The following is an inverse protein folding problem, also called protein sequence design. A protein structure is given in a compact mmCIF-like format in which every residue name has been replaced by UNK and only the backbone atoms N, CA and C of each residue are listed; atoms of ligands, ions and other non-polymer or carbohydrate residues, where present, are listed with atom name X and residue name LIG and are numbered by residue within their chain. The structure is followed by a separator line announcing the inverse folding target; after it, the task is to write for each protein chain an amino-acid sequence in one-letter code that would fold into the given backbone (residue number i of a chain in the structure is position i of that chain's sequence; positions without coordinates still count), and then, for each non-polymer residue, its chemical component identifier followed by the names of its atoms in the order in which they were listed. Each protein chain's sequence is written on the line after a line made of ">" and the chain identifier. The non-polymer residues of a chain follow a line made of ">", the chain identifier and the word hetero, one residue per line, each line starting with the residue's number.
data_IF_973939150230
#
_entry.id   IF_973939150230
#
_cell.length_a   1.000
_cell.length_b   1.000
_cell.length_c   1.000
_cell.angle_alpha   90.00
_cell.angle_beta   90.00
_cell.angle_gamma   90.00
#
_symmetry.space_group_name_H-M   'P 1'
#
loop_
_entity.id
_entity.type
_entity.pdbx_description
1 polymer ?
#
# COMPACT_ATOMS: atom_id res chain seq x y z
N UNK A 1 40.58 -97.90 8.69
CA UNK A 1 39.26 -97.66 8.62
C UNK A 1 39.63 -95.41 8.71
N UNK A 2 39.43 -95.04 7.92
CA UNK A 2 38.93 -93.53 7.81
C UNK A 2 37.57 -92.87 8.16
N UNK A 3 37.51 -92.87 9.25
CA UNK A 3 36.13 -92.08 9.53
C UNK A 3 35.66 -91.07 8.87
N UNK A 4 34.98 -90.19 7.95
CA UNK A 4 34.88 -89.12 7.48
C UNK A 4 33.42 -88.80 8.23
N UNK A 5 33.68 -87.96 9.22
CA UNK A 5 32.58 -87.04 10.25
C UNK A 5 32.15 -85.63 9.06
N UNK A 6 30.78 -86.14 8.95
CA UNK A 6 30.57 -84.96 8.25
C UNK A 6 29.89 -83.98 8.91
N UNK A 7 30.46 -82.73 8.98
CA UNK A 7 30.49 -81.43 9.62
C UNK A 7 28.89 -80.88 8.94
N UNK A 8 27.73 -81.06 9.53
CA UNK A 8 26.83 -80.24 9.24
C UNK A 8 26.85 -78.98 9.62
N UNK A 9 27.37 -77.93 8.33
CA UNK A 9 26.79 -76.53 8.44
C UNK A 9 25.41 -76.13 8.62
N UNK A 10 25.02 -75.67 9.61
CA UNK A 10 24.02 -74.59 9.98
C UNK A 10 24.03 -73.69 9.15
N UNK A 11 23.30 -73.33 8.58
CA UNK A 11 23.38 -72.18 7.88
C UNK A 11 22.46 -71.05 8.59
N UNK A 12 23.57 -70.34 9.78
CA UNK A 12 22.87 -69.11 10.05
C UNK A 12 22.47 -67.75 9.47
N UNK A 13 20.95 -67.80 9.23
CA UNK A 13 20.43 -66.48 8.78
C UNK A 13 20.17 -65.48 9.81
N UNK A 14 20.87 -64.19 9.86
CA UNK A 14 20.64 -63.47 10.64
C UNK A 14 20.13 -62.78 9.65
N UNK A 15 19.29 -61.97 10.25
CA UNK A 15 17.88 -61.27 9.76
C UNK A 15 18.34 -59.47 10.40
N UNK A 16 19.21 -58.86 9.93
CA UNK A 16 18.63 -57.14 10.47
C UNK A 16 18.37 -56.48 9.80
N UNK A 17 17.47 -55.78 10.20
CA UNK A 17 16.44 -54.56 10.21
C UNK A 17 17.24 -53.87 10.20
N UNK A 18 17.16 -53.07 8.77
CA UNK A 18 17.82 -51.88 8.52
C UNK A 18 16.67 -50.64 8.67
N UNK A 19 16.18 -50.00 9.43
CA UNK A 19 15.40 -48.81 9.59
C UNK A 19 16.22 -47.29 8.51
N UNK A 20 15.33 -47.18 7.70
CA UNK A 20 14.84 -46.22 6.92
C UNK A 20 14.56 -44.77 7.27
N UNK A 21 14.92 -44.33 7.49
CA UNK A 21 14.17 -42.94 7.97
C UNK A 21 14.27 -41.56 6.52
N UNK A 22 12.91 -41.10 6.80
CA UNK A 22 12.51 -40.10 5.72
C UNK A 22 13.83 -39.19 5.68
N UNK A 23 14.13 -38.43 4.48
CA UNK A 23 15.05 -37.44 4.12
C UNK A 23 14.31 -36.16 4.61
N UNK A 24 15.21 -35.11 5.33
CA UNK A 24 14.44 -34.23 5.44
C UNK A 24 14.42 -33.23 3.95
N UNK A 25 13.55 -32.39 3.87
CA UNK A 25 13.55 -31.25 2.75
C UNK A 25 13.22 -30.05 3.55
N UNK A 26 13.67 -28.88 3.49
CA UNK A 26 13.80 -27.68 4.07
C UNK A 26 13.06 -26.93 3.28
N UNK A 27 12.19 -25.83 3.03
CA UNK A 27 11.75 -24.99 2.53
C UNK A 27 11.92 -23.76 2.69
N UNK A 28 12.84 -22.56 1.60
CA UNK A 28 13.08 -21.39 1.61
C UNK A 28 11.78 -20.34 1.27
N UNK A 29 11.19 -19.57 2.19
CA UNK A 29 10.65 -18.82 1.75
C UNK A 29 11.06 -17.10 1.76
N UNK A 30 10.88 -16.18 0.26
CA UNK A 30 11.34 -15.04 0.36
C UNK A 30 10.10 -14.43 -0.11
N UNK A 31 9.88 -13.30 0.55
CA UNK A 31 8.88 -12.16 -0.07
C UNK A 31 9.65 -10.97 -0.52
N UNK A 32 8.56 -10.67 -1.58
CA UNK A 32 9.48 -9.30 -2.61
C UNK A 32 8.63 -7.88 -2.17
N UNK A 33 9.69 -7.10 -2.47
CA UNK A 33 9.57 -5.74 -1.72
C UNK A 33 8.36 -5.22 -2.91
N UNK A 34 7.36 -4.40 -2.34
CA UNK A 34 6.60 -3.62 -3.18
C UNK A 34 6.56 -1.89 -2.83
N UNK A 35 5.97 -1.66 -3.80
CA UNK A 35 5.67 -0.37 -3.51
C UNK A 35 4.22 -0.30 -2.45
N UNK A 36 4.24 1.08 -1.85
CA UNK A 36 2.66 0.99 -1.07
C UNK A 36 1.37 0.79 -2.19
N UNK A 37 0.64 -0.09 -1.76
CA UNK A 37 -0.90 -0.31 -2.25
C UNK A 37 -2.17 -0.34 -1.40
N UNK A 38 -1.43 -0.05 -0.45
CA UNK A 38 -2.80 -0.03 1.05
C UNK A 38 -3.26 -1.10 1.60
N UNK A 39 -2.69 -2.21 0.45
CA UNK A 39 -2.91 -3.64 1.03
C UNK A 39 -1.92 -4.33 1.99
N UNK A 40 -2.18 -5.29 2.29
CA UNK A 40 -1.40 -6.19 3.15
C UNK A 40 -0.52 -7.27 2.57
N UNK A 41 -0.88 -8.02 1.62
CA UNK A 41 -0.66 -9.16 0.56
C UNK A 41 0.45 -8.84 0.15
N UNK A 42 1.36 -10.27 0.37
CA UNK A 42 2.70 -10.20 -0.32
C UNK A 42 2.83 -11.26 -0.91
N UNK A 43 3.77 -10.88 -2.17
CA UNK A 43 4.15 -12.07 -3.55
C UNK A 43 5.14 -12.49 -2.63
N UNK A 44 5.23 -14.12 -2.48
CA UNK A 44 6.26 -14.89 -1.85
C UNK A 44 6.75 -15.76 -2.74
N UNK A 45 7.87 -16.11 -2.71
CA UNK A 45 7.88 -17.29 -3.57
C UNK A 45 9.02 -18.46 -2.43
N UNK A 46 8.86 -19.49 -3.21
CA UNK A 46 9.03 -20.64 -2.23
C UNK A 46 10.33 -21.28 -2.98
N UNK A 47 11.11 -21.92 -2.31
CA UNK A 47 12.30 -22.96 -2.90
C UNK A 47 12.35 -24.33 -1.97
N UNK A 48 12.53 -25.12 -2.38
CA UNK A 48 12.79 -26.74 -2.13
C UNK A 48 14.06 -26.90 -1.79
N UNK A 49 14.66 -27.65 -0.87
CA UNK A 49 16.19 -27.90 -0.66
C UNK A 49 16.12 -29.56 0.04
N UNK A 50 17.02 -30.47 -0.73
CA UNK A 50 17.00 -31.49 0.04
C UNK A 50 16.08 -32.82 -0.78
N UNK A 51 15.17 -32.00 -1.94
CA UNK A 51 15.05 -33.83 -2.86
C UNK A 51 15.94 -34.06 -3.49
N UNK A 52 16.03 -34.91 -3.43
CA UNK A 52 17.23 -36.14 -4.23
C UNK A 52 16.96 -35.90 -5.95
N UNK A 53 17.83 -35.58 -6.58
CA UNK A 53 18.05 -35.39 -8.28
C UNK A 53 16.51 -36.08 -8.61
N UNK A 54 17.46 -37.12 -8.56
CA UNK A 54 16.60 -38.76 -9.20
C UNK A 54 15.11 -38.62 -9.30
N UNK A 55 14.63 -37.73 -7.82
CA UNK A 55 13.13 -37.95 -7.15
C UNK A 55 12.60 -36.65 -7.91
N UNK A 56 12.96 -35.32 -7.87
CA UNK A 56 13.34 -33.93 -8.14
C UNK A 56 12.16 -34.03 -9.27
N UNK A 57 11.59 -34.72 -10.63
CA UNK A 57 10.49 -35.03 -11.53
C UNK A 57 9.35 -34.99 -10.90
N UNK A 58 9.18 -36.06 -9.81
CA UNK A 58 8.22 -36.98 -9.46
C UNK A 58 7.76 -36.10 -8.01
N UNK A 59 8.81 -35.49 -7.33
CA UNK A 59 8.26 -34.83 -5.96
C UNK A 59 8.89 -33.34 -5.62
N UNK A 60 7.55 -32.98 -5.36
CA UNK A 60 7.55 -31.28 -6.25
C UNK A 60 6.87 -30.36 -5.08
N UNK A 61 7.69 -29.70 -4.75
CA UNK A 61 6.84 -28.66 -3.65
C UNK A 61 5.72 -27.91 -4.05
N UNK A 62 4.51 -28.33 -3.08
CA UNK A 62 3.45 -27.11 -3.33
C UNK A 62 3.24 -26.19 -2.49
N UNK A 63 2.61 -25.22 -2.70
CA UNK A 63 2.81 -23.93 -2.24
C UNK A 63 0.98 -23.15 -2.33
N UNK A 64 0.28 -23.83 -2.56
CA UNK A 64 -0.94 -23.70 -3.53
C UNK A 64 -1.94 -22.81 -2.38
N UNK A 65 -1.45 -23.70 -0.95
CA UNK A 65 -2.38 -23.21 0.10
C UNK A 65 -1.80 -21.91 1.17
N UNK A 66 -0.56 -21.94 0.65
CA UNK A 66 0.29 -20.50 1.63
C UNK A 66 -0.05 -18.91 0.89
N UNK A 67 -0.14 -18.22 1.70
CA UNK A 67 -0.38 -16.98 1.37
C UNK A 67 -0.06 -16.20 2.40
N UNK A 68 1.10 -14.96 1.76
CA UNK A 68 1.76 -14.46 2.77
C UNK A 68 1.39 -13.27 3.04
N UNK A 69 1.31 -12.35 3.92
CA UNK A 69 0.71 -11.12 4.97
C UNK A 69 1.83 -10.52 5.42
N UNK A 70 1.95 -8.91 5.39
CA UNK A 70 2.20 -7.65 5.81
C UNK A 70 1.36 -8.01 7.14
N UNK A 71 2.60 -7.76 8.16
CA UNK A 71 2.06 -6.97 9.54
C UNK A 71 1.94 -5.74 9.70
N UNK A 72 2.03 -5.11 8.64
CA UNK A 72 1.50 -3.27 8.64
C UNK A 72 1.76 -2.97 7.10
N UNK A 73 0.66 -2.27 6.50
CA UNK A 73 0.76 -2.18 5.35
C UNK A 73 1.27 -0.77 4.85
N UNK A 74 1.72 0.02 6.22
CA UNK A 74 2.09 2.07 5.26
C UNK A 74 4.10 1.14 4.90
N UNK A 75 3.96 1.97 4.61
CA UNK A 75 5.08 2.09 3.60
C UNK A 75 6.61 2.55 5.15
N UNK A 76 7.94 2.56 4.82
CA UNK A 76 8.72 2.08 5.46
C UNK A 76 10.05 2.10 5.11
N UNK A 77 11.40 2.62 5.87
CA UNK A 77 12.70 2.16 5.54
C UNK A 77 13.19 0.69 5.71
N UNK A 78 12.60 0.27 6.71
CA UNK A 78 13.11 -1.26 7.10
C UNK A 78 11.84 -2.16 6.98
N UNK A 79 12.64 -3.25 6.78
CA UNK A 79 11.81 -4.22 6.30
C UNK A 79 11.15 -4.98 7.23
N UNK A 80 9.60 -5.61 6.74
CA UNK A 80 8.63 -6.05 7.88
C UNK A 80 8.14 -7.49 7.60
N UNK A 81 8.41 -7.59 8.87
CA UNK A 81 7.87 -9.32 9.07
C UNK A 81 6.59 -9.81 7.99
N UNK A 82 6.57 -10.70 6.75
CA UNK A 82 5.47 -11.38 5.97
C UNK A 82 5.18 -13.03 6.74
N UNK A 83 4.03 -12.93 7.13
CA UNK A 83 3.23 -13.90 8.14
C UNK A 83 2.93 -14.92 6.81
N UNK A 84 3.42 -16.05 6.77
CA UNK A 84 2.64 -16.70 5.93
C UNK A 84 2.11 -17.56 6.59
N UNK A 85 0.68 -18.09 5.76
CA UNK A 85 -0.79 -18.35 6.02
C UNK A 85 -0.65 -19.72 5.64
N UNK A 86 -1.03 -20.96 6.44
CA UNK A 86 -1.28 -21.82 5.16
C UNK A 86 0.30 -22.66 5.24
N UNK A 87 0.16 -24.15 5.19
CA UNK A 87 1.83 -25.03 4.98
C UNK A 87 2.08 -25.47 3.59
N UNK A 88 3.34 -25.47 3.61
CA UNK A 88 3.70 -26.44 2.30
C UNK A 88 3.60 -28.05 2.13
N UNK A 89 3.44 -28.19 1.04
CA UNK A 89 3.16 -29.73 1.23
C UNK A 89 4.33 -30.39 -0.25
N UNK A 90 4.57 -31.62 0.21
CA UNK A 90 5.31 -32.21 -1.17
C UNK A 90 3.94 -33.05 -1.88
N UNK A 91 4.23 -32.81 -3.49
CA UNK A 91 3.24 -33.84 -3.97
C UNK A 91 4.43 -35.31 -4.19
N UNK A 92 3.43 -36.29 -4.25
CA UNK A 92 3.98 -37.61 -5.17
C UNK A 92 4.78 -37.81 -3.56
N UNK A 93 4.79 -37.68 -2.39
CA UNK A 93 5.55 -37.94 -1.03
C UNK A 93 5.04 -39.00 -0.66
N UNK A 94 6.09 -40.48 -1.06
CA UNK A 94 5.64 -41.66 -0.71
C UNK A 94 5.76 -41.75 0.35
N UNK A 95 5.88 -41.17 1.52
CA UNK A 95 6.62 -40.92 2.79
C UNK A 95 8.26 -40.95 2.95
N UNK A 96 8.86 -40.81 1.81
CA UNK A 96 10.57 -40.81 1.70
C UNK A 96 10.99 -39.44 2.33
N UNK A 97 10.43 -38.51 2.33
CA UNK A 97 10.51 -36.86 2.85
C UNK A 97 9.86 -36.33 3.46
N UNK A 98 10.29 -36.21 4.76
CA UNK A 98 9.56 -34.82 5.54
C UNK A 98 10.05 -33.44 5.76
N UNK A 99 8.80 -32.53 5.40
CA UNK A 99 9.14 -31.38 5.03
C UNK A 99 9.48 -30.53 6.35
N UNK A 100 10.12 -29.99 6.32
CA UNK A 100 10.21 -28.69 7.64
C UNK A 100 9.66 -27.62 6.57
N UNK A 101 8.56 -26.56 7.48
CA UNK A 101 8.00 -25.72 6.85
C UNK A 101 8.75 -24.42 6.93
N UNK A 102 8.72 -23.28 6.08
CA UNK A 102 9.65 -21.85 5.89
C UNK A 102 9.10 -21.18 7.42
N UNK A 103 10.35 -20.65 7.78
CA UNK A 103 10.47 -18.80 8.24
C UNK A 103 9.38 -18.22 7.86
N UNK A 104 8.71 -17.13 8.43
CA UNK A 104 8.48 -15.82 8.06
C UNK A 104 9.37 -15.30 7.51
N UNK A 105 9.30 -14.20 5.85
CA UNK A 105 10.78 -13.44 5.51
C UNK A 105 9.89 -12.54 5.68
N UNK A 106 11.09 -11.74 5.59
CA UNK A 106 10.80 -10.11 5.43
C UNK A 106 11.33 -9.66 4.02
N UNK A 107 10.59 -8.19 3.89
CA UNK A 107 9.98 -7.67 2.93
C UNK A 107 10.05 -6.08 3.11
N UNK A 108 10.41 -5.59 2.01
CA UNK A 108 10.14 -3.81 2.47
C UNK A 108 8.81 -3.02 1.54
N UNK A 109 8.05 -2.11 2.30
CA UNK A 109 7.27 -1.28 1.19
C UNK A 109 7.83 -0.37 1.13
N UNK A 110 8.22 0.29 0.10
CA UNK A 110 8.29 1.44 -0.36
C UNK A 110 7.13 2.78 -0.50
N UNK A 111 7.44 4.04 -0.30
CA UNK A 111 6.33 4.86 -0.76
C UNK A 111 6.11 4.76 -1.99
N UNK A 112 4.58 5.11 -2.65
CA UNK A 112 3.97 5.39 -3.42
C UNK A 112 4.25 6.29 -3.97
N UNK A 113 4.29 7.31 -5.28
CA UNK A 113 4.59 8.71 -5.93
C UNK A 113 3.42 9.18 -5.87
N UNK A 114 3.51 10.68 -5.64
CA UNK A 114 2.29 11.84 -5.94
C UNK A 114 2.60 12.10 -7.17
N UNK A 115 2.21 12.45 -8.29
CA UNK A 115 2.28 13.15 -9.37
C UNK A 115 1.86 14.31 -9.57
N UNK A 116 0.69 14.86 -8.95
CA UNK A 116 0.03 16.19 -9.10
C UNK A 116 -0.47 15.98 -7.57
N UNK A 117 -0.83 17.79 -7.15
CA UNK A 117 -1.14 18.42 -6.01
C UNK A 117 -1.66 19.84 -6.50
N UNK A 118 -2.93 19.83 -6.39
CA UNK A 118 -3.35 20.76 -6.53
C UNK A 118 -4.66 21.11 -6.13
N UNK A 119 -5.52 22.44 -6.63
CA UNK A 119 -6.34 22.78 -5.63
C UNK A 119 -7.85 23.33 -6.97
N UNK A 120 -8.75 22.76 -7.26
CA UNK A 120 -10.16 22.88 -7.70
C UNK A 120 -10.74 23.51 -6.96
N UNK A 121 -11.42 24.45 -8.45
CA UNK A 121 -12.96 25.40 -7.78
C UNK A 121 -12.42 26.68 -6.82
N UNK A 122 -11.26 27.14 -7.17
CA UNK A 122 -11.07 28.23 -5.71
C UNK A 122 -11.69 29.20 -6.78
N UNK A 123 -12.41 30.06 -5.54
CA UNK A 123 -13.31 30.65 -5.59
C UNK A 123 -13.55 31.38 -4.11
N UNK A 124 -13.78 33.16 -4.72
CA UNK A 124 -13.36 33.81 -3.08
C UNK A 124 -14.82 34.86 -3.71
N UNK A 125 -16.09 35.23 -2.37
CA UNK A 125 -16.20 36.84 -2.82
C UNK A 125 -15.96 37.87 -2.74
N UNK A 126 -16.54 38.90 -3.65
CA UNK A 126 -16.11 40.02 -3.87
C UNK A 126 -15.97 40.83 -2.32
N UNK A 127 -14.50 41.46 -2.34
CA UNK A 127 -14.13 41.84 -0.70
C UNK A 127 -13.94 41.29 0.29
N UNK A 128 -13.85 39.93 -0.09
CA UNK A 128 -13.34 38.68 0.93
C UNK A 128 -11.80 38.16 0.89
N UNK A 129 -11.17 37.78 1.84
CA UNK A 129 -10.34 36.79 1.39
C UNK A 129 -10.54 35.56 1.56
N UNK A 130 -11.75 35.37 2.36
CA UNK A 130 -11.60 33.41 2.53
C UNK A 130 -11.86 32.71 1.18
N UNK A 131 -11.09 32.21 0.80
CA UNK A 131 -11.20 30.93 -0.51
C UNK A 131 -11.75 29.87 0.01
N UNK A 132 -12.90 29.34 -1.17
CA UNK A 132 -13.33 28.08 -1.11
C UNK A 132 -12.88 27.32 -2.34
N UNK A 133 -12.48 26.33 -1.95
CA UNK A 133 -11.83 25.51 -3.04
C UNK A 133 -11.74 24.01 -2.58
N UNK A 134 -11.45 22.63 -3.35
CA UNK A 134 -11.48 21.34 -3.00
C UNK A 134 -9.63 21.23 -3.43
N UNK A 135 -8.88 20.66 -2.44
CA UNK A 135 -7.53 20.31 -2.85
C UNK A 135 -8.13 18.92 -3.57
N UNK A 136 -6.76 18.07 -4.32
CA UNK A 136 -6.84 17.10 -4.91
C UNK A 136 -5.46 16.26 -5.35
N UNK A 137 -5.17 15.45 -5.74
CA UNK A 137 -3.76 15.13 -5.89
C UNK A 137 -3.62 13.73 -6.93
N UNK A 138 -3.32 13.66 -7.36
CA UNK A 138 -2.85 12.80 -8.57
C UNK A 138 -1.91 11.21 -8.11
N UNK A 139 -1.98 9.98 -8.15
CA UNK A 139 -0.72 9.19 -7.85
C UNK A 139 -1.15 8.79 -6.62
N UNK A 140 -2.42 8.99 -5.44
CA UNK A 140 -3.16 8.06 -4.81
C UNK A 140 -3.52 6.66 -5.16
N UNK A 141 -3.32 6.11 -4.56
CA UNK A 141 -3.89 4.59 -4.31
C UNK A 141 -5.00 3.83 -3.65
N UNK A 142 -5.04 2.89 -3.66
CA UNK A 142 -6.44 2.36 -3.08
C UNK A 142 -7.47 3.02 -3.22
N UNK A 143 -8.03 3.84 -3.54
CA UNK A 143 -9.36 5.07 -3.29
C UNK A 143 -8.95 6.31 -1.97
N UNK A 144 -7.26 6.08 -1.60
CA UNK A 144 -7.23 7.17 -0.64
C UNK A 144 -7.40 8.52 -1.48
N UNK A 145 -7.76 9.91 -1.19
CA UNK A 145 -8.19 11.15 -1.35
C UNK A 145 -6.94 12.14 -0.26
N UNK A 146 -6.72 13.13 -1.13
CA UNK A 146 -6.01 13.80 -0.33
C UNK A 146 -6.43 14.62 0.61
N UNK A 147 -7.92 14.15 1.63
CA UNK A 147 -8.43 14.92 2.66
C UNK A 147 -8.66 13.64 3.22
N UNK A 148 -7.64 12.41 3.16
CA UNK A 148 -8.20 10.79 4.17
C UNK A 148 -7.13 11.36 4.93
N UNK A 149 -7.69 11.24 6.33
CA UNK A 149 -7.30 11.07 7.44
C UNK A 149 -5.96 10.40 7.75
N UNK A 150 -4.94 11.48 8.34
CA UNK A 150 -3.69 10.30 8.48
C UNK A 150 -2.56 10.32 6.86
N UNK A 151 -3.02 10.80 5.88
CA UNK A 151 -2.20 10.66 4.86
C UNK A 151 -1.27 11.29 5.17
N UNK A 152 -0.96 12.62 5.61
CA UNK A 152 -0.02 13.28 5.75
C UNK A 152 0.20 14.08 7.14
N UNK A 153 1.01 14.53 7.55
CA UNK A 153 1.04 15.28 8.63
C UNK A 153 1.23 17.47 8.23
N UNK A 154 1.15 18.20 8.72
CA UNK A 154 1.50 19.49 8.46
C UNK A 154 0.19 20.02 7.88
N UNK A 155 -0.20 21.22 7.07
CA UNK A 155 -0.79 21.60 6.48
C UNK A 155 -0.96 21.73 5.33
N UNK A 156 -1.45 21.93 4.39
CA UNK A 156 -1.50 21.95 2.90
C UNK A 156 -2.63 23.21 2.90
N UNK A 157 -2.26 24.53 2.57
CA UNK A 157 -2.75 25.37 2.53
C UNK A 157 -2.57 26.67 1.13
N UNK A 158 -3.85 26.90 0.50
CA UNK A 158 -4.19 27.64 -0.72
C UNK A 158 -4.07 29.07 -0.35
N UNK A 159 -3.06 30.14 -0.44
CA UNK A 159 -2.87 30.83 -0.71
C UNK A 159 -3.15 32.01 -2.38
N UNK A 160 -3.82 32.84 -1.60
CA UNK A 160 -4.01 34.34 -2.98
C UNK A 160 -3.46 35.61 -3.07
N UNK A 161 -2.77 35.64 -3.95
CA UNK A 161 -2.19 37.07 -4.38
C UNK A 161 -2.31 37.27 -5.78
N UNK A 162 -3.18 38.62 -6.10
CA UNK A 162 -3.31 39.17 -6.87
C UNK A 162 -4.04 38.67 -7.92
N UNK A 163 -5.12 38.15 -7.60
CA UNK A 163 -6.24 37.16 -8.38
C UNK A 163 -5.66 35.68 -8.57
N UNK A 164 -4.19 35.12 -8.49
CA UNK A 164 -3.62 33.96 -8.39
C UNK A 164 -3.56 33.50 -7.40
N UNK A 165 -3.69 32.03 -7.02
CA UNK A 165 -3.28 31.12 -5.90
C UNK A 165 -1.97 30.45 -6.04
N UNK A 166 -1.62 30.11 -5.18
CA UNK A 166 -0.50 28.89 -5.10
C UNK A 166 -0.76 27.93 -3.68
N UNK A 167 -0.32 26.91 -3.69
CA UNK A 167 -0.64 25.38 -2.80
C UNK A 167 0.62 25.74 -2.03
N UNK A 168 0.99 26.12 -0.66
CA UNK A 168 1.71 26.19 0.62
C UNK A 168 1.94 24.71 1.07
N UNK A 169 3.07 23.61 0.76
CA UNK A 169 3.11 22.53 1.52
C UNK A 169 4.42 22.69 2.64
N UNK A 170 4.76 23.51 2.72
CA UNK A 170 5.76 23.62 3.89
C UNK A 170 5.34 23.12 5.21
N UNK A 171 6.16 22.18 5.44
CA UNK A 171 6.12 21.36 6.81
C UNK A 171 5.32 20.00 6.45
N UNK A 172 4.89 19.66 5.31
CA UNK A 172 4.15 18.69 4.88
C UNK A 172 5.17 17.66 4.65
N UNK A 173 4.26 16.32 5.12
CA UNK A 173 4.95 15.07 5.27
C UNK A 173 4.10 13.80 5.09
N UNK A 174 3.97 13.36 3.79
CA UNK A 174 2.98 12.15 3.24
C UNK A 174 3.79 10.72 4.25
N UNK A 175 2.90 10.15 5.06
CA UNK A 175 2.92 8.62 5.71
C UNK A 175 3.43 7.74 4.38
N UNK A 176 2.70 7.35 3.41
CA UNK A 176 2.93 6.35 2.44
C UNK A 176 3.26 6.92 1.14
N UNK A 177 3.34 7.98 0.99
CA UNK A 177 3.79 8.93 -0.08
C UNK A 177 4.86 9.65 -0.59
N UNK A 178 5.77 9.17 -1.42
CA UNK A 178 6.66 10.55 -1.97
C UNK A 178 6.37 11.33 -3.16
N UNK A 179 6.27 12.91 -2.62
CA UNK A 179 6.25 13.62 -3.44
C UNK A 179 7.19 14.69 -3.85
N UNK A 180 8.48 14.08 -3.68
CA UNK A 180 9.86 14.86 -3.83
C UNK A 180 10.15 14.77 -5.50
N UNK A 181 10.16 16.53 -6.01
CA UNK A 181 10.30 16.70 -7.00
C UNK A 181 8.65 17.57 -8.05
N UNK A 182 7.50 17.00 -7.10
CA UNK A 182 6.20 17.87 -7.39
C UNK A 182 6.19 19.44 -6.92
N UNK A 183 5.98 20.17 -8.02
CA UNK A 183 5.66 21.06 -7.58
C UNK A 183 3.88 21.53 -7.37
N UNK A 184 3.30 22.18 -6.58
CA UNK A 184 1.73 21.82 -6.61
C UNK A 184 1.40 23.23 -7.58
N UNK A 185 0.40 22.49 -8.17
CA UNK A 185 -0.58 23.47 -9.41
C UNK A 185 -1.61 24.55 -8.46
N UNK A 186 -0.54 26.10 -9.00
CA UNK A 186 -1.43 27.37 -8.66
C UNK A 186 -2.07 27.37 -10.00
N UNK A 187 -2.75 28.20 -9.95
CA UNK A 187 -4.21 29.09 -10.97
C UNK A 187 -4.25 30.21 -10.72
N UNK A 188 -5.69 30.56 -11.73
CA UNK A 188 -6.55 31.92 -10.96
C UNK A 188 -7.70 31.25 -10.10
N UNK A 189 -7.96 32.65 -9.34
CA UNK A 189 -9.11 32.54 -8.38
C UNK A 189 -10.39 33.43 -9.33
N UNK A 190 -11.59 32.81 -8.90
CA UNK A 190 -12.66 33.20 -9.70
C UNK A 190 -13.65 33.81 -8.91
N UNK A 191 -13.57 35.41 -9.07
CA UNK A 191 -14.29 36.39 -8.06
C UNK A 191 -15.71 36.21 -8.00
N UNK A 192 -16.47 35.64 -7.44
CA UNK A 192 -17.96 35.41 -7.05
C UNK A 192 -18.39 36.71 -7.00
N UNK A 193 -19.30 37.33 -7.86
CA UNK A 193 -20.24 38.64 -7.89
C UNK A 193 -21.17 38.42 -6.80
N UNK A 194 -21.01 39.22 -5.33
CA UNK A 194 -22.64 39.47 -4.61
C UNK A 194 -23.54 39.57 -5.16
N UNK A 195 -24.47 39.19 -4.95
CA UNK A 195 -26.33 39.33 -5.68
C UNK A 195 -25.98 40.78 -4.72
N UNK A 196 -26.38 41.81 -5.75
CA UNK A 196 -26.61 43.39 -5.22
C UNK A 196 -28.07 43.20 -4.32
N UNK A 197 -27.89 43.38 -2.99
CA UNK A 197 -28.80 44.00 -1.86
C UNK A 197 -29.82 45.39 -2.26
N UNK A 198 -30.91 45.20 -2.95
CA UNK A 198 -31.43 46.42 -2.84
C UNK A 198 -32.30 46.75 -2.04
N UNK A 199 -31.27 47.92 -1.13
CA UNK A 199 -31.96 48.85 -0.02
C UNK A 199 -32.71 49.73 -0.77
N UNK A 200 -34.38 49.60 -0.28
CA UNK A 200 -34.71 50.54 -0.40
C UNK A 200 -35.22 51.58 1.09
N UNK A 201 -34.73 52.45 1.14
CA UNK A 201 -35.12 53.16 1.74
C UNK A 201 -36.48 54.12 1.95
N UNK A 202 -37.05 53.77 2.82
CA UNK A 202 -38.69 55.02 2.71
C UNK A 202 -38.39 55.98 3.52
N UNK A 203 -38.32 57.24 2.70
CA UNK A 203 -38.53 58.28 3.35
C UNK A 203 -40.24 58.31 4.16
N UNK A 204 -40.08 58.22 5.29
CA UNK A 204 -41.07 59.09 6.04
C UNK A 204 -41.18 60.31 5.75
N UNK A 205 -42.29 60.64 4.89
CA UNK A 205 -42.61 62.48 5.08
C UNK A 205 -42.02 63.46 3.85
N UNK A 206 -41.83 62.30 2.50
CA UNK A 206 -41.52 63.67 1.42
C UNK A 206 -42.51 62.71 0.20
N UNK A 207 -43.33 62.91 -0.35
CA UNK A 207 -43.97 62.48 -1.88
C UNK A 207 -42.54 62.58 -2.85
N UNK A 208 -41.96 61.54 -3.14
CA UNK A 208 -41.47 61.39 -4.60
C UNK A 208 -39.95 61.51 -5.01
N UNK A 209 -39.48 60.25 -3.65
CA UNK A 209 -38.08 59.74 -4.07
C UNK A 209 -37.86 59.09 -3.40
N UNK A 210 -38.11 57.53 -4.29
CA UNK A 210 -37.54 56.25 -3.71
C UNK A 210 -35.51 56.46 -4.06
N UNK A 211 -34.88 56.47 -3.28
CA UNK A 211 -33.76 56.77 -3.55
C UNK A 211 -33.29 54.84 -3.76
N UNK A 212 -33.28 54.62 -4.90
CA UNK A 212 -32.88 53.11 -4.94
C UNK A 212 -30.99 53.06 -4.53
N UNK A 213 -30.56 52.88 -3.03
CA UNK A 213 -28.98 52.00 -3.21
C UNK A 213 -28.89 51.14 -3.80
N UNK A 214 -28.39 50.78 -4.97
CA UNK A 214 -27.72 49.43 -5.31
C UNK A 214 -26.39 49.55 -4.53
N UNK A 215 -26.30 48.97 -3.36
CA UNK A 215 -24.73 48.25 -3.46
C UNK A 215 -24.08 47.06 -4.57
N UNK A 216 -23.64 47.62 -5.03
CA UNK A 216 -23.17 47.09 -6.22
C UNK A 216 -22.22 45.71 -5.82
N UNK A 217 -21.46 45.63 -4.40
CA UNK A 217 -21.35 44.50 -4.15
C UNK A 217 -19.86 44.06 -5.38
N UNK A 218 -19.54 45.24 -5.88
CA UNK A 218 -18.18 44.93 -6.66
C UNK A 218 -18.63 45.24 -8.22
N UNK A 219 -19.18 45.80 -8.58
CA UNK A 219 -19.02 46.40 -10.13
C UNK A 219 -17.54 47.18 -10.53
N UNK A 220 -17.01 46.25 -10.76
CA UNK A 220 -15.79 47.35 -11.39
C UNK A 220 -15.42 46.00 -12.82
N UNK A 221 -15.02 46.64 -14.08
CA UNK A 221 -15.32 46.28 -15.25
C UNK A 221 -13.91 46.05 -15.22
#
# INVERSE_FOLDING_TARGET
>A
TITATKVEYVTAIAKQTIKVEPKLVTVKAVAKDKVYDGKLDAEVSFTAEGILEKDASLVTLNTTSVAGTFTDKNAGESAKTVILKGECSLNNNTGNYVLAQPANPTAKISKAKITSIFASNVKRSYKTTSLSYKLDAEGLVNGELITTPGLYTGTISVKEASGKYSIDMTGVTFRNYDYAGVQPIGGDVTIIKGIPTIVTYNTEGNAGAAGMVVDNGGWEN
#
